data_IF_137341588539
#
_entry.id   IF_137341588539
#
_cell.length_a   1.000
_cell.length_b   1.000
_cell.length_c   1.000
_cell.angle_alpha   90.00
_cell.angle_beta   90.00
_cell.angle_gamma   90.00
#
_symmetry.space_group_name_H-M   'P 1'
#
loop_
_entity.id
_entity.type
_entity.pdbx_description
1 polymer ?
#
# COMPACT_ATOMS: atom_id res chain seq x y z
N UNK A 1 38.15 -20.09 6.10
CA UNK A 1 36.83 -20.57 5.88
C UNK A 1 35.90 -19.39 5.10
N UNK A 2 36.40 -18.61 4.53
CA UNK A 2 36.02 -17.41 4.10
C UNK A 2 34.90 -17.82 2.58
N UNK A 3 35.93 -19.30 2.14
CA UNK A 3 35.29 -20.04 0.74
C UNK A 3 34.05 -20.42 1.10
N UNK A 4 33.51 -20.93 2.08
CA UNK A 4 32.38 -21.36 2.81
C UNK A 4 31.29 -20.95 2.07
N UNK A 5 31.12 -19.70 2.01
CA UNK A 5 29.96 -18.98 1.85
C UNK A 5 29.77 -18.71 0.47
N UNK A 6 30.38 -19.25 -0.05
CA UNK A 6 30.43 -18.79 -1.70
C UNK A 6 29.12 -19.00 -2.60
N UNK A 7 28.86 -20.49 -1.56
CA UNK A 7 27.87 -21.59 -2.60
C UNK A 7 26.49 -20.98 -2.96
N UNK A 8 25.95 -20.22 -1.55
CA UNK A 8 24.76 -19.69 -1.54
C UNK A 8 24.37 -18.48 -2.11
N UNK A 9 25.77 -17.71 -1.99
CA UNK A 9 26.06 -16.92 -3.31
C UNK A 9 25.35 -16.46 -4.71
N UNK A 10 25.80 -17.68 -5.13
CA UNK A 10 26.48 -18.31 -6.93
C UNK A 10 24.88 -19.34 -6.95
N UNK A 11 24.49 -19.85 -6.28
CA UNK A 11 22.54 -20.51 -6.45
C UNK A 11 21.41 -19.41 -6.55
N UNK A 12 21.82 -18.68 -6.07
CA UNK A 12 20.57 -17.67 -6.21
C UNK A 12 20.63 -17.27 -7.76
N UNK A 13 21.85 -16.94 -7.69
CA UNK A 13 21.79 -15.96 -9.72
C UNK A 13 21.94 -17.26 -10.64
N UNK A 14 22.22 -18.68 -10.29
CA UNK A 14 22.47 -19.50 -10.93
C UNK A 14 20.53 -19.95 -11.18
N UNK A 15 19.91 -20.17 -10.43
CA UNK A 15 18.21 -20.21 -10.42
C UNK A 15 17.77 -19.11 -10.86
N UNK A 16 17.91 -17.73 -10.46
CA UNK A 16 16.84 -16.87 -11.37
C UNK A 16 17.88 -16.73 -12.85
N UNK A 17 18.99 -16.92 -13.36
CA UNK A 17 19.06 -17.43 -14.73
C UNK A 17 18.57 -18.41 -15.25
N UNK A 18 18.85 -19.36 -14.90
CA UNK A 18 17.73 -20.79 -15.16
C UNK A 18 16.39 -20.10 -15.26
N UNK A 19 15.64 -20.03 -14.59
CA UNK A 19 14.76 -19.43 -14.64
C UNK A 19 14.14 -18.52 -15.75
N UNK A 20 14.99 -17.69 -16.33
CA UNK A 20 14.67 -16.52 -17.50
C UNK A 20 14.93 -17.39 -18.50
N UNK A 21 16.10 -17.94 -18.62
CA UNK A 21 16.67 -18.97 -19.79
C UNK A 21 15.48 -19.91 -20.24
N UNK A 22 14.58 -21.07 -18.74
CA UNK A 22 14.00 -21.46 -19.65
C UNK A 22 12.32 -20.64 -20.10
N UNK A 23 11.95 -19.53 -19.53
CA UNK A 23 11.04 -19.12 -20.28
C UNK A 23 11.15 -18.04 -21.40
N UNK A 24 12.70 -17.60 -21.71
CA UNK A 24 13.28 -17.40 -23.22
C UNK A 24 12.70 -18.50 -24.00
N UNK A 25 13.34 -19.42 -23.90
CA UNK A 25 13.06 -20.69 -24.57
C UNK A 25 11.73 -21.09 -24.65
N UNK A 26 10.76 -20.28 -24.35
CA UNK A 26 9.83 -20.67 -24.05
C UNK A 26 9.19 -22.02 -23.47
N UNK A 27 9.39 -22.46 -22.27
CA UNK A 27 9.34 -23.37 -21.65
C UNK A 27 8.61 -22.86 -20.26
N UNK A 28 7.71 -23.82 -19.58
CA UNK A 28 6.76 -23.17 -18.56
C UNK A 28 7.41 -23.87 -17.60
N UNK A 29 7.34 -23.02 -16.15
CA UNK A 29 7.29 -24.16 -14.52
C UNK A 29 6.80 -25.12 -14.48
N UNK A 30 5.42 -25.43 -15.18
CA UNK A 30 4.48 -26.47 -15.55
C UNK A 30 5.22 -27.87 -16.22
N UNK A 31 5.88 -27.66 -17.06
CA UNK A 31 6.23 -28.01 -18.44
C UNK A 31 6.91 -28.98 -17.61
N UNK A 32 7.02 -30.72 -18.30
CA UNK A 32 8.11 -31.62 -17.97
C UNK A 32 9.62 -31.91 -18.36
N UNK A 33 10.58 -31.89 -17.56
CA UNK A 33 10.70 -32.10 -16.35
C UNK A 33 10.48 -31.39 -15.10
N UNK A 34 10.67 -29.65 -15.88
CA UNK A 34 10.61 -28.57 -15.17
C UNK A 34 9.87 -28.42 -13.03
N UNK A 35 8.40 -29.01 -13.56
CA UNK A 35 8.21 -29.16 -12.50
C UNK A 35 8.15 -30.14 -11.44
N UNK A 36 8.92 -31.18 -11.72
CA UNK A 36 9.96 -31.60 -10.58
C UNK A 36 11.44 -30.78 -10.30
N UNK A 37 11.51 -30.90 -11.14
CA UNK A 37 13.10 -30.31 -10.93
C UNK A 37 13.40 -28.99 -10.09
N UNK A 38 12.26 -28.32 -10.15
CA UNK A 38 12.30 -26.88 -9.14
C UNK A 38 12.11 -26.60 -7.67
N UNK A 39 11.11 -27.71 -7.23
CA UNK A 39 11.07 -28.07 -5.92
C UNK A 39 12.00 -28.60 -5.58
N UNK A 40 13.04 -29.57 -6.37
CA UNK A 40 14.12 -29.95 -5.74
C UNK A 40 15.32 -29.02 -5.47
N UNK A 41 15.80 -28.00 -6.44
CA UNK A 41 16.46 -26.99 -6.70
C UNK A 41 16.47 -25.75 -5.44
N UNK A 42 14.93 -25.29 -5.65
CA UNK A 42 14.87 -24.98 -4.52
C UNK A 42 14.90 -25.34 -3.06
N UNK A 43 14.51 -26.46 -2.69
CA UNK A 43 15.33 -27.17 -1.70
C UNK A 43 16.57 -27.32 -1.39
N UNK A 44 17.24 -27.82 -2.31
CA UNK A 44 18.84 -27.74 -2.33
C UNK A 44 19.23 -26.19 -1.89
N UNK A 45 18.32 -25.24 -2.65
CA UNK A 45 19.20 -24.11 -2.37
C UNK A 45 18.65 -23.35 -1.03
N UNK A 46 17.48 -23.17 -0.26
CA UNK A 46 17.11 -23.07 0.89
C UNK A 46 17.86 -24.31 2.32
N UNK A 47 18.63 -25.17 1.55
CA UNK A 47 19.23 -26.05 2.52
C UNK A 47 20.86 -25.40 2.26
N UNK A 48 21.23 -24.88 1.43
CA UNK A 48 22.46 -24.10 1.32
C UNK A 48 22.30 -22.95 2.31
N UNK A 49 21.34 -22.09 1.94
CA UNK A 49 20.99 -20.64 2.71
C UNK A 49 21.17 -21.16 3.98
N UNK A 50 20.11 -21.62 4.41
CA UNK A 50 20.02 -22.70 5.81
C UNK A 50 21.95 -22.92 6.73
N UNK A 51 22.47 -23.63 6.10
CA UNK A 51 23.71 -23.93 6.50
C UNK A 51 24.87 -23.07 6.62
N UNK A 52 25.12 -21.81 5.43
CA UNK A 52 25.49 -20.58 5.46
C UNK A 52 25.44 -19.79 6.63
N UNK A 53 24.15 -19.89 6.74
CA UNK A 53 23.86 -18.58 7.97
C UNK A 53 23.93 -19.43 9.47
N UNK A 54 23.74 -20.93 9.33
CA UNK A 54 24.59 -21.79 10.66
C UNK A 54 25.92 -21.41 11.04
N UNK A 55 26.60 -21.46 9.76
CA UNK A 55 28.27 -21.28 9.87
C UNK A 55 28.53 -19.53 10.07
N UNK A 56 27.89 -18.76 9.89
CA UNK A 56 28.14 -17.02 10.20
C UNK A 56 27.20 -17.28 11.41
N UNK A 57 26.62 -17.35 11.46
CA UNK A 57 25.91 -17.39 13.45
C UNK A 57 27.17 -18.12 14.39
N UNK A 58 27.61 -18.96 14.05
CA UNK A 58 28.92 -20.01 14.49
C UNK A 58 30.09 -18.47 14.54
N UNK A 59 30.45 -18.28 13.48
CA UNK A 59 31.33 -17.05 13.11
C UNK A 59 31.28 -16.01 14.19
N UNK A 60 30.18 -15.69 14.35
CA UNK A 60 29.97 -14.29 14.66
C UNK A 60 29.87 -14.17 16.24
N UNK A 61 29.85 -15.74 16.91
CA UNK A 61 30.30 -15.97 18.34
C UNK A 61 31.63 -15.53 18.75
N UNK A 62 32.57 -15.16 17.58
CA UNK A 62 33.83 -14.71 17.63
C UNK A 62 34.09 -13.29 17.86
N UNK A 63 33.29 -12.27 18.20
CA UNK A 63 33.53 -11.41 18.48
C UNK A 63 33.42 -10.20 17.32
N UNK A 64 32.99 -10.82 15.80
CA UNK A 64 32.59 -9.82 14.92
C UNK A 64 31.10 -9.18 14.71
N UNK A 65 30.92 -8.39 14.22
CA UNK A 65 30.26 -7.37 14.50
C UNK A 65 28.89 -7.49 13.82
N UNK A 66 27.69 -7.50 14.42
CA UNK A 66 26.42 -7.97 13.66
C UNK A 66 25.53 -7.21 12.28
N UNK A 67 27.03 -6.27 11.75
CA UNK A 67 27.02 -5.71 10.12
C UNK A 67 26.79 -6.35 9.37
N UNK A 68 27.74 -7.64 9.29
CA UNK A 68 27.51 -8.73 8.98
C UNK A 68 26.28 -9.37 8.17
N UNK A 69 25.40 -9.47 8.98
CA UNK A 69 24.32 -10.16 9.11
C UNK A 69 23.27 -9.87 8.08
N UNK A 70 23.10 -8.53 8.12
CA UNK A 70 22.21 -7.42 7.17
C UNK A 70 22.48 -7.68 5.47
N UNK A 71 23.56 -7.81 5.20
CA UNK A 71 23.91 -8.04 3.77
C UNK A 71 23.56 -9.54 3.24
N UNK A 72 23.10 -10.34 4.20
CA UNK A 72 22.80 -12.13 3.57
C UNK A 72 20.82 -11.47 3.63
N UNK A 73 20.44 -10.90 4.27
CA UNK A 73 19.32 -10.96 4.34
C UNK A 73 18.34 -10.81 2.72
N UNK A 74 19.74 -9.91 1.98
CA UNK A 74 18.85 -9.89 0.62
C UNK A 74 18.88 -10.79 -0.23
N UNK A 75 19.23 -12.51 0.04
CA UNK A 75 19.69 -13.51 -0.66
C UNK A 75 17.99 -14.24 -0.06
N UNK A 76 17.74 -14.09 1.18
CA UNK A 76 16.44 -14.47 1.51
C UNK A 76 15.54 -13.75 0.75
N UNK A 77 15.25 -12.60 0.19
CA UNK A 77 14.06 -11.96 -0.08
C UNK A 77 14.47 -12.33 -1.80
N UNK A 78 15.82 -12.38 -2.49
CA UNK A 78 15.76 -12.86 -3.76
C UNK A 78 15.28 -14.41 -4.18
N UNK A 79 15.92 -14.99 -3.22
CA UNK A 79 14.61 -16.24 -2.70
C UNK A 79 13.61 -15.94 -3.14
N UNK A 80 12.83 -15.64 -2.37
CA UNK A 80 11.37 -15.01 -1.91
C UNK A 80 10.92 -14.52 -3.63
N UNK A 81 11.48 -13.66 -4.07
CA UNK A 81 11.46 -13.13 -5.56
C UNK A 81 11.15 -14.37 -6.91
N UNK A 82 12.19 -14.92 -6.53
CA UNK A 82 12.57 -16.23 -7.47
C UNK A 82 11.28 -17.31 -7.88
N UNK A 83 10.57 -17.09 -6.21
CA UNK A 83 9.69 -18.25 -5.45
C UNK A 83 8.29 -17.87 -6.12
N UNK A 84 8.10 -15.87 -6.51
CA UNK A 84 6.96 -15.77 -6.65
C UNK A 84 7.01 -15.68 -7.97
N UNK A 85 8.03 -15.46 -8.67
CA UNK A 85 8.08 -15.34 -10.46
C UNK A 85 8.03 -16.69 -10.62
N UNK A 86 8.34 -17.68 -10.33
CA UNK A 86 7.95 -19.18 -10.53
C UNK A 86 6.18 -19.78 -9.95
N UNK A 87 5.84 -18.89 -9.12
CA UNK A 87 4.58 -19.01 -8.63
C UNK A 87 3.63 -18.31 -9.88
N UNK A 88 4.32 -16.95 -10.10
CA UNK A 88 3.93 -16.18 -11.59
C UNK A 88 3.52 -16.45 -12.81
N UNK A 89 4.53 -17.57 -13.11
CA UNK A 89 4.69 -18.45 -14.26
C UNK A 89 3.71 -19.52 -14.30
N UNK A 90 3.52 -20.24 -13.00
CA UNK A 90 2.43 -21.09 -12.94
C UNK A 90 1.34 -20.44 -13.22
N UNK A 91 1.02 -19.72 -12.19
CA UNK A 91 -0.69 -18.52 -12.53
C UNK A 91 -0.64 -18.28 -14.25
N UNK A 92 0.46 -17.63 -14.61
CA UNK A 92 0.20 -17.40 -16.35
C UNK A 92 -0.16 -18.70 -17.18
N UNK A 93 0.04 -19.52 -16.78
CA UNK A 93 -0.10 -21.09 -17.67
C UNK A 93 -1.20 -21.49 -17.28
N UNK A 94 -1.90 -21.15 -16.29
CA UNK A 94 -3.64 -21.68 -15.88
C UNK A 94 -4.02 -20.66 -16.50
N UNK A 95 -3.73 -19.44 -16.33
CA UNK A 95 -4.56 -18.57 -17.08
C UNK A 95 -4.88 -18.63 -18.41
N UNK A 96 -3.90 -18.72 -19.36
CA UNK A 96 -3.96 -19.66 -20.38
C UNK A 96 -4.59 -20.77 -20.71
N UNK A 97 -4.62 -22.14 -20.10
CA UNK A 97 -5.21 -22.87 -20.01
C UNK A 97 -6.80 -22.73 -19.90
N UNK A 98 -6.85 -22.07 -18.99
CA UNK A 98 -8.27 -21.60 -18.47
C UNK A 98 -8.80 -20.53 -19.32
N UNK A 99 -8.44 -20.12 -20.70
CA UNK A 99 -9.20 -19.03 -21.41
C UNK A 99 -9.41 -17.87 -21.11
N UNK A 100 -8.67 -17.18 -19.77
CA UNK A 100 -9.14 -15.92 -19.26
C UNK A 100 -8.58 -14.79 -19.22
N UNK A 101 -7.62 -14.32 -20.46
CA UNK A 101 -7.00 -13.49 -21.03
C UNK A 101 -7.87 -12.60 -21.69
N UNK A 102 -9.19 -12.99 -21.97
CA UNK A 102 -10.04 -11.92 -22.84
C UNK A 102 -11.03 -11.81 -21.50
N UNK A 103 -11.07 -11.85 -20.43
CA UNK A 103 -11.44 -11.60 -19.41
C UNK A 103 -10.66 -10.53 -18.15
N UNK A 104 -11.93 -9.97 -17.56
CA UNK A 104 -11.33 -9.08 -16.40
C UNK A 104 -10.44 -10.29 -15.48
N UNK A 105 -10.77 -11.29 -15.46
CA UNK A 105 -10.37 -12.42 -14.42
C UNK A 105 -8.72 -12.97 -14.54
N UNK A 106 -8.62 -12.57 -15.73
CA UNK A 106 -6.53 -12.63 -15.87
C UNK A 106 -6.23 -12.16 -14.74
N UNK A 107 -6.70 -10.27 -15.16
CA UNK A 107 -6.20 -9.61 -13.97
C UNK A 107 -6.51 -9.79 -12.46
N UNK A 108 -7.70 -10.45 -12.25
CA UNK A 108 -7.92 -10.35 -10.88
C UNK A 108 -6.96 -11.54 -10.77
N UNK A 109 -6.92 -12.33 -11.12
CA UNK A 109 -6.23 -13.88 -10.09
C UNK A 109 -4.56 -13.35 -10.02
N UNK A 110 -4.29 -12.57 -11.13
CA UNK A 110 -2.80 -12.37 -11.11
C UNK A 110 -2.56 -11.34 -9.80
N UNK A 111 -3.54 -9.95 -9.84
CA UNK A 111 -3.48 -9.03 -8.70
C UNK A 111 -3.69 -9.24 -7.73
N UNK A 112 -4.31 -10.43 -7.27
CA UNK A 112 -5.18 -11.06 -5.81
C UNK A 112 -3.76 -12.05 -5.66
N UNK A 113 -3.11 -12.51 -6.44
CA UNK A 113 -2.27 -13.36 -5.97
C UNK A 113 -0.71 -13.15 -5.46
N UNK A 114 -0.23 -11.41 -6.26
CA UNK A 114 0.63 -10.19 -5.64
C UNK A 114 -0.17 -10.24 -4.47
N UNK A 115 -1.03 -9.80 -3.56
CA UNK A 115 -2.29 -9.30 -2.40
C UNK A 115 -1.56 -10.63 -1.63
N UNK A 116 -1.87 -11.95 -2.21
CA UNK A 116 -1.41 -13.01 -1.50
C UNK A 116 0.31 -13.13 -0.81
N UNK A 117 0.90 -13.25 -1.39
CA UNK A 117 2.24 -13.22 -1.38
C UNK A 117 2.63 -11.73 -0.19
N UNK A 118 2.25 -10.77 -0.99
CA UNK A 118 2.68 -9.72 -0.16
C UNK A 118 2.12 -9.79 1.43
N UNK A 119 0.74 -10.19 1.55
CA UNK A 119 -0.10 -10.57 3.10
C UNK A 119 0.80 -11.40 3.83
N UNK A 120 1.38 -12.56 3.18
CA UNK A 120 1.80 -13.75 3.80
C UNK A 120 2.90 -13.92 4.24
N UNK A 121 4.20 -12.46 2.94
CA UNK A 121 5.21 -12.23 4.01
C UNK A 121 4.98 -11.37 5.14
N UNK A 122 3.82 -10.10 4.71
CA UNK A 122 3.51 -9.42 6.17
C UNK A 122 3.32 -9.82 7.29
N UNK A 123 2.24 -10.53 7.22
CA UNK A 123 1.72 -11.40 8.14
C UNK A 123 3.07 -12.70 9.14
N UNK A 124 3.76 -13.48 8.21
CA UNK A 124 4.16 -14.55 8.36
C UNK A 124 5.60 -13.58 9.00
N UNK A 125 6.46 -12.95 8.35
CA UNK A 125 7.40 -12.71 8.67
C UNK A 125 7.65 -10.98 9.85
N UNK A 126 6.16 -10.11 9.29
CA UNK A 126 5.81 -9.33 10.23
C UNK A 126 5.71 -9.85 11.89
N UNK A 127 5.61 -10.91 12.29
CA UNK A 127 5.66 -11.36 13.45
C UNK A 127 6.87 -10.87 14.36
N UNK A 128 8.10 -10.93 13.48
CA UNK A 128 9.56 -10.16 14.04
C UNK A 128 10.15 -9.19 13.58
N UNK A 129 9.04 -8.35 13.32
CA UNK A 129 9.11 -6.34 12.94
C UNK A 129 9.71 -6.21 14.55
N UNK A 130 9.85 -6.41 15.99
CA UNK A 130 10.50 -6.28 16.85
C UNK A 130 11.94 -7.27 17.64
N UNK A 131 12.74 -7.19 18.31
CA UNK A 131 13.91 -7.69 18.59
C UNK A 131 13.48 -8.87 19.45
N UNK A 132 12.51 -8.74 20.05
CA UNK A 132 12.59 -9.21 21.12
C UNK A 132 11.19 -11.15 20.71
N UNK A 133 10.26 -10.48 19.85
CA UNK A 133 9.71 -11.14 19.31
C UNK A 133 10.31 -12.29 18.24
N UNK A 134 11.24 -11.35 17.24
CA UNK A 134 12.13 -11.87 16.45
C UNK A 134 12.88 -13.31 16.81
N UNK A 135 13.39 -12.47 18.12
CA UNK A 135 14.62 -13.62 18.99
C UNK A 135 14.03 -15.07 19.16
N UNK A 136 12.22 -14.99 19.58
CA UNK A 136 12.10 -16.41 19.81
C UNK A 136 11.59 -17.25 18.20
N UNK A 137 11.24 -16.19 17.00
CA UNK A 137 11.39 -17.19 16.01
C UNK A 137 12.16 -17.90 15.67
N UNK A 138 11.67 -19.05 14.83
CA UNK A 138 12.38 -20.25 14.57
C UNK A 138 13.28 -19.80 12.74
N UNK A 139 14.73 -20.16 12.73
CA UNK A 139 15.09 -19.57 11.39
C UNK A 139 13.90 -20.22 10.08
N UNK A 140 13.55 -19.04 8.92
CA UNK A 140 14.92 -18.13 8.55
C UNK A 140 14.59 -16.81 9.97
N UNK A 141 12.80 -15.99 9.89
CA UNK A 141 12.96 -15.26 10.77
C UNK A 141 13.91 -14.39 11.43
N UNK A 142 14.60 -15.65 12.08
CA UNK A 142 15.67 -15.11 13.09
C UNK A 142 16.81 -15.58 12.50
N UNK A 143 17.88 -14.09 12.39
CA UNK A 143 17.36 -13.38 12.44
C UNK A 143 16.84 -12.40 11.20
N UNK A 144 16.66 -13.26 9.96
CA UNK A 144 16.12 -12.38 8.52
C UNK A 144 14.57 -11.94 8.46
N UNK A 145 13.82 -11.71 9.46
CA UNK A 145 12.13 -11.12 9.36
C UNK A 145 12.15 -10.17 8.29
N UNK A 146 13.26 -8.69 8.91
CA UNK A 146 13.37 -7.98 7.97
C UNK A 146 13.11 -7.93 6.57
N UNK A 147 14.36 -8.80 6.50
CA UNK A 147 14.47 -9.50 4.78
C UNK A 147 12.91 -9.71 4.37
N UNK A 148 11.89 -10.14 4.28
CA UNK A 148 10.64 -10.95 4.10
C UNK A 148 9.89 -9.39 4.20
N UNK A 149 9.80 -8.87 5.54
CA UNK A 149 8.46 -7.79 5.25
C UNK A 149 8.86 -6.92 5.04
N UNK A 150 9.97 -6.40 4.83
CA UNK A 150 10.41 -4.95 4.46
C UNK A 150 11.22 -5.53 2.60
N UNK A 151 12.19 -6.10 2.69
CA UNK A 151 13.16 -5.91 1.02
C UNK A 151 12.32 -7.44 -0.03
N UNK A 152 11.77 -7.67 0.45
CA UNK A 152 11.15 -8.91 -0.36
C UNK A 152 9.36 -8.27 -0.74
N UNK A 153 8.63 -7.54 0.86
CA UNK A 153 7.79 -7.50 0.38
C UNK A 153 7.57 -5.64 -0.67
N UNK A 154 8.52 -5.25 -0.70
CA UNK A 154 8.86 -3.93 -1.03
C UNK A 154 8.22 -3.42 -2.51
N UNK A 155 8.84 -4.58 -3.55
CA UNK A 155 8.92 -4.80 -5.03
C UNK A 155 6.82 -4.86 -4.77
N UNK A 156 6.79 -6.03 -4.32
CA UNK A 156 5.31 -6.65 -4.21
C UNK A 156 4.35 -5.64 -3.70
N UNK A 157 4.64 -4.65 -2.99
CA UNK A 157 4.32 -3.58 -2.85
C UNK A 157 3.35 -3.04 -3.79
N UNK A 158 4.85 -1.76 -4.07
CA UNK A 158 4.83 -1.72 -5.67
C UNK A 158 3.99 -1.91 -6.71
N UNK A 159 4.19 -3.48 -6.74
CA UNK A 159 3.19 -4.23 -7.74
C UNK A 159 1.78 -4.13 -7.28
N UNK A 160 1.77 -4.01 -6.26
CA UNK A 160 0.01 -3.82 -5.87
C UNK A 160 -0.40 -2.78 -6.15
N UNK A 161 0.45 -1.93 -5.39
CA UNK A 161 -0.18 -0.46 -5.86
C UNK A 161 -0.35 0.03 -7.15
N UNK A 162 0.53 -0.22 -8.49
CA UNK A 162 0.83 0.11 -9.77
C UNK A 162 -0.72 -0.93 -10.39
N UNK A 163 -0.28 -2.11 -10.05
CA UNK A 163 -1.02 -3.12 -10.36
C UNK A 163 -2.47 -2.99 -10.21
N UNK A 164 -2.89 -2.14 -9.31
CA UNK A 164 -4.34 -1.74 -8.77
C UNK A 164 -4.56 -0.53 -9.60
N UNK A 165 -3.71 0.30 -9.69
CA UNK A 165 -4.30 1.29 -10.40
C UNK A 165 -4.54 1.18 -12.32
N UNK A 166 -3.44 0.22 -12.50
CA UNK A 166 -3.83 -0.51 -14.11
C UNK A 166 -5.03 -1.22 -14.11
N UNK A 167 -5.30 -1.77 -13.01
CA UNK A 167 -6.94 -2.63 -13.01
C UNK A 167 -7.69 -1.35 -12.84
N UNK A 168 -7.73 -0.90 -12.30
CA UNK A 168 -8.99 -0.09 -11.75
C UNK A 168 -9.02 0.91 -12.98
N UNK A 169 -8.16 1.29 -13.93
CA UNK A 169 -8.29 2.40 -15.54
C UNK A 169 -8.71 1.25 -16.31
N UNK A 170 -8.33 -0.24 -16.72
CA UNK A 170 -8.31 -0.79 -18.02
C UNK A 170 -9.02 -1.84 -17.72
N UNK A 171 -9.65 -2.20 -16.41
CA UNK A 171 -10.67 -3.21 -16.33
C UNK A 171 -11.70 -2.73 -16.20
N UNK A 172 -12.73 -2.82 -17.38
CA UNK A 172 -14.23 -3.15 -17.20
C UNK A 172 -15.11 -4.07 -15.90
N UNK A 173 -14.56 -5.10 -15.81
CA UNK A 173 -15.01 -5.58 -14.63
C UNK A 173 -15.39 -6.77 -14.71
N UNK A 174 -15.60 -6.86 -16.57
CA UNK A 174 -16.23 -8.16 -17.04
C UNK A 174 -15.40 -9.29 -16.63
N UNK A 175 -15.86 -10.24 -15.69
CA UNK A 175 -15.60 -11.42 -15.01
C UNK A 175 -16.87 -12.41 -15.51
N UNK A 176 -17.01 -13.40 -16.62
CA UNK A 176 -18.46 -14.04 -16.74
C UNK A 176 -17.24 -14.99 -16.25
N UNK A 177 -18.41 -16.19 -15.56
CA UNK A 177 -20.01 -16.04 -16.13
C UNK A 177 -20.60 -15.15 -14.68
N UNK A 178 -19.76 -14.80 -13.78
CA UNK A 178 -20.45 -13.79 -12.41
C UNK A 178 -21.22 -12.17 -13.35
N UNK A 179 -22.54 -12.30 -12.96
CA UNK A 179 -22.75 -10.41 -13.46
C UNK A 179 -21.86 -9.91 -12.37
N UNK A 180 -22.34 -8.52 -13.57
CA UNK A 180 -21.58 -7.16 -12.53
C UNK A 180 -21.95 -6.93 -11.40
N UNK A 181 -21.84 -6.73 -10.03
CA UNK A 181 -22.24 -6.59 -9.00
C UNK A 181 -21.61 -4.77 -8.66
N UNK A 182 -21.58 -3.59 -8.47
CA UNK A 182 -20.94 -3.15 -7.82
C UNK A 182 -20.05 -3.38 -6.41
N UNK A 183 -18.72 -2.83 -6.09
CA UNK A 183 -18.05 -3.26 -5.00
C UNK A 183 -17.76 -4.85 -4.58
N UNK A 184 -18.90 -5.74 -5.08
CA UNK A 184 -18.68 -7.44 -5.18
C UNK A 184 -18.33 -7.99 -6.19
N UNK A 185 -18.11 -7.27 -7.31
CA UNK A 185 -17.54 -7.65 -8.38
C UNK A 185 -15.91 -8.13 -8.10
N UNK A 186 -15.77 -9.48 -8.60
CA UNK A 186 -14.28 -9.76 -8.31
C UNK A 186 -13.30 -8.61 -8.84
N UNK A 187 -13.03 -7.26 -9.26
CA UNK A 187 -12.47 -6.25 -10.11
C UNK A 187 -12.31 -5.37 -8.64
N UNK A 188 -13.54 -5.03 -8.04
CA UNK A 188 -13.57 -4.09 -7.55
C UNK A 188 -13.03 -4.46 -5.59
N UNK A 189 -13.71 -6.27 -5.26
CA UNK A 189 -13.08 -6.55 -4.25
C UNK A 189 -11.55 -6.61 -4.46
N UNK A 190 -10.61 -6.83 -5.57
CA UNK A 190 -9.50 -7.19 -5.60
C UNK A 190 -8.94 -6.13 -5.22
N UNK A 191 -9.22 -4.33 -5.84
CA UNK A 191 -9.21 -3.24 -5.33
C UNK A 191 -9.18 -3.29 -4.08
N UNK A 192 -10.23 -3.48 -3.15
CA UNK A 192 -10.53 -3.03 -1.83
C UNK A 192 -9.63 -3.76 -1.01
N UNK A 193 -9.10 -5.31 -1.59
CA UNK A 193 -7.53 -6.20 -1.28
C UNK A 193 -6.75 -5.51 -1.00
N UNK A 194 -6.39 -5.02 -2.32
CA UNK A 194 -5.20 -4.45 -2.53
C UNK A 194 -5.08 -3.24 -1.44
N UNK A 195 -6.18 -2.46 -0.99
CA UNK A 195 -5.91 -1.24 -0.13
C UNK A 195 -5.45 -1.36 0.90
N UNK A 196 -6.82 -2.58 1.29
CA UNK A 196 -6.50 -3.58 2.42
C UNK A 196 -4.81 -4.14 3.37
N UNK A 197 -4.06 -4.67 2.63
CA UNK A 197 -2.85 -5.22 1.96
C UNK A 197 -1.78 -4.37 2.26
N UNK A 198 -1.87 -3.24 1.16
CA UNK A 198 -0.42 -1.57 1.43
C UNK A 198 -0.52 -1.03 2.90
N UNK A 199 -2.31 -0.97 3.58
CA UNK A 199 -2.23 -0.55 4.27
C UNK A 199 -1.62 -1.20 5.56
N UNK A 200 -1.93 -2.96 5.57
CA UNK A 200 -1.42 -3.43 6.51
C UNK A 200 0.03 -3.82 6.72
N UNK A 201 0.32 -3.69 5.59
CA UNK A 201 2.14 -3.72 5.24
C UNK A 201 2.43 -2.87 5.73
N UNK A 202 2.17 -1.70 5.36
CA UNK A 202 2.60 -0.27 6.63
C UNK A 202 2.58 0.05 7.52
N UNK A 203 1.62 -0.81 8.48
CA UNK A 203 1.52 -1.01 9.61
C UNK A 203 2.44 -1.83 10.01
N UNK A 204 2.71 -2.92 9.72
CA UNK A 204 4.45 -3.57 10.49
C UNK A 204 5.39 -2.95 10.14
N UNK A 205 5.60 -2.05 9.00
CA UNK A 205 6.27 -1.12 8.87
C UNK A 205 6.34 -0.68 10.03
N UNK A 206 5.62 0.74 10.02
CA UNK A 206 5.52 1.68 11.36
C UNK A 206 5.83 1.04 12.74
N UNK A 207 5.40 0.07 12.79
CA UNK A 207 5.44 -0.73 14.24
C UNK A 207 6.68 -1.40 14.59
N UNK A 208 7.35 -1.90 13.30
CA UNK A 208 9.12 -2.15 13.31
C UNK A 208 9.84 -1.24 14.64
N UNK A 209 10.53 -2.22 15.32
CA UNK A 209 11.59 -1.67 16.09
C UNK A 209 12.71 -2.83 15.98
N UNK A 210 14.18 -1.78 15.62
CA UNK A 210 14.68 -0.78 14.83
C UNK A 210 13.54 -0.64 13.13
N UNK A 211 12.94 1.05 12.90
CA UNK A 211 12.58 1.06 12.16
C UNK A 211 13.24 0.62 10.44
N UNK A 212 12.54 0.10 9.71
CA UNK A 212 13.66 -0.25 8.62
C UNK A 212 14.65 0.90 7.74
N UNK A 213 15.61 0.55 7.56
CA UNK A 213 16.63 1.46 6.82
C UNK A 213 15.77 2.24 4.87
N UNK A 214 15.80 3.26 5.64
CA UNK A 214 15.23 4.21 4.57
C UNK A 214 13.28 3.96 3.81
N UNK A 215 12.76 3.07 4.99
CA UNK A 215 11.04 3.23 5.15
C UNK A 215 10.81 4.19 5.37
N UNK A 216 11.03 5.51 5.46
CA UNK A 216 10.32 6.81 6.00
C UNK A 216 9.48 6.91 4.89
N UNK A 217 9.79 7.45 3.49
CA UNK A 217 8.96 7.65 2.47
C UNK A 217 7.40 6.81 2.67
N UNK A 218 7.64 5.53 3.01
CA UNK A 218 6.48 4.27 3.07
C UNK A 218 5.86 4.70 4.32
N UNK A 219 6.59 5.03 5.45
CA UNK A 219 5.76 4.82 7.18
C UNK A 219 5.67 6.59 6.89
N UNK A 220 5.75 7.75 5.99
CA UNK A 220 5.39 9.05 6.23
C UNK A 220 3.85 9.09 5.40
N UNK A 221 3.92 10.77 5.43
CA UNK A 221 2.78 11.09 5.10
C UNK A 221 2.06 10.79 3.19
N UNK A 222 3.40 10.89 2.67
CA UNK A 222 3.08 11.10 1.12
C UNK A 222 2.89 9.78 0.70
N UNK A 223 2.85 8.26 1.35
CA UNK A 223 2.12 7.07 1.21
C UNK A 223 0.95 7.29 1.64
N UNK A 224 0.28 7.92 2.58
CA UNK A 224 -1.08 7.73 2.92
C UNK A 224 -1.94 8.95 2.01
N UNK A 225 -1.21 9.86 1.19
CA UNK A 225 -1.66 10.69 0.22
C UNK A 225 -1.70 9.66 -1.09
N UNK A 226 -0.84 9.29 -1.37
CA UNK A 226 -0.76 8.23 -2.41
C UNK A 226 -1.88 6.66 -2.48
N UNK A 227 -1.95 6.50 -1.66
CA UNK A 227 -2.98 5.44 -0.65
C UNK A 227 -4.86 6.19 -0.95
N UNK A 228 -4.52 7.43 -0.14
CA UNK A 228 -5.88 8.10 -0.50
C UNK A 228 -6.32 8.39 -2.18
N UNK A 229 -5.37 8.80 -2.93
CA UNK A 229 -5.36 8.96 -4.31
C UNK A 229 -6.01 7.87 -5.16
N UNK A 230 -5.40 6.32 -4.51
CA UNK A 230 -5.73 5.18 -5.18
C UNK A 230 -7.24 5.25 -4.44
N UNK A 231 -7.97 4.87 -3.43
CA UNK A 231 -8.70 5.22 -3.04
C UNK A 231 -10.25 5.95 -3.89
N UNK A 232 -9.55 7.11 -3.82
CA UNK A 232 -9.88 7.88 -5.09
C UNK A 232 -10.44 7.76 -6.38
N UNK A 233 -9.86 6.93 -7.01
CA UNK A 233 -9.49 6.50 -8.03
C UNK A 233 -9.94 4.85 -8.10
N UNK A 234 -9.90 4.38 -7.34
CA UNK A 234 -11.19 3.39 -7.27
C UNK A 234 -12.76 3.66 -6.83
N UNK A 235 -12.76 4.30 -6.20
CA UNK A 235 -14.66 4.96 -5.86
C UNK A 235 -14.82 5.66 -7.61
N UNK A 236 -14.44 6.29 -8.20
CA UNK A 236 -14.81 6.97 -9.34
C UNK A 236 -14.48 5.52 -10.53
N UNK A 237 -13.82 4.75 -10.73
CA UNK A 237 -13.70 3.17 -11.72
C UNK A 237 -15.01 2.38 -11.33
N UNK A 238 -15.35 2.83 -9.99
CA UNK A 238 -16.75 1.30 -9.62
C UNK A 238 -17.61 2.39 -10.43
N UNK A 239 -17.86 3.88 -10.47
CA UNK A 239 -18.80 4.76 -10.73
C UNK A 239 -18.49 4.25 -12.45
N UNK A 240 -17.35 3.96 -13.29
CA UNK A 240 -17.74 3.81 -14.53
C UNK A 240 -17.78 2.81 -14.74
N UNK A 241 -17.50 1.56 -13.90
CA UNK A 241 -18.21 0.12 -13.93
C UNK A 241 -19.55 0.33 -14.56
N UNK A 242 -20.15 0.69 -13.10
CA UNK A 242 -22.07 0.98 -12.97
C UNK A 242 -22.10 1.76 -14.38
N UNK A 243 -22.18 3.09 -14.58
CA UNK A 243 -22.17 3.87 -15.84
C UNK A 243 -22.17 2.64 -17.23
N UNK A 244 -20.85 1.38 -17.58
CA UNK A 244 -20.52 0.75 -18.19
C UNK A 244 -21.72 -0.41 -18.24
N UNK A 245 -22.16 -1.00 -16.92
CA UNK A 245 -23.03 -2.41 -17.00
C UNK A 245 -24.48 -2.03 -17.00
N UNK A 246 -24.95 -0.81 -16.28
CA UNK A 246 -26.11 -0.02 -16.15
C UNK A 246 -26.98 0.27 -17.03
N UNK A 247 -25.68 1.46 -17.48
CA UNK A 247 -26.60 2.26 -18.47
C UNK A 247 -25.72 2.37 -19.84
N UNK A 248 -25.14 1.46 -20.48
CA UNK A 248 -24.92 0.72 -21.65
C UNK A 248 -23.32 1.81 -22.21
N UNK A 249 -22.92 2.43 -21.49
CA UNK A 249 -22.01 3.32 -22.12
C UNK A 249 -20.76 2.13 -22.37
N UNK A 250 -20.27 2.55 -23.54
CA UNK A 250 -18.95 1.65 -24.17
C UNK A 250 -17.89 2.06 -23.00
N UNK A 251 -17.22 0.91 -22.57
CA UNK A 251 -15.69 1.21 -21.45
C UNK A 251 -14.62 1.56 -22.61
N UNK A 252 -14.70 2.83 -23.04
CA UNK A 252 -13.69 3.68 -23.93
C UNK A 252 -13.64 5.09 -23.51
N UNK A 253 -12.32 5.39 -23.51
CA UNK A 253 -11.74 6.65 -22.51
C UNK A 253 -12.77 7.95 -23.00
N UNK A 254 -12.81 8.14 -24.72
CA UNK A 254 -13.90 9.01 -25.29
C UNK A 254 -15.50 8.96 -24.95
N UNK A 255 -15.89 8.04 -24.97
CA UNK A 255 -17.41 7.13 -24.60
C UNK A 255 -17.81 7.60 -22.96
N UNK A 256 -17.01 7.26 -21.87
CA UNK A 256 -17.16 7.56 -20.70
C UNK A 256 -16.94 8.85 -20.39
N UNK A 257 -15.95 9.80 -21.25
CA UNK A 257 -15.69 11.40 -20.97
C UNK A 257 -17.21 11.72 -21.91
N UNK A 258 -17.23 11.49 -22.61
CA UNK A 258 -18.74 12.30 -23.41
C UNK A 258 -20.01 11.97 -22.60
N UNK A 259 -20.11 10.99 -21.80
CA UNK A 259 -21.44 10.55 -21.35
C UNK A 259 -22.18 11.49 -20.51
N UNK A 260 -23.13 12.31 -20.74
CA UNK A 260 -23.87 12.56 -19.79
C UNK A 260 -23.95 12.05 -18.68
N UNK A 261 -24.18 10.90 -18.65
CA UNK A 261 -24.69 9.75 -17.38
C UNK A 261 -23.92 9.69 -16.50
N UNK A 262 -22.06 9.33 -17.12
CA UNK A 262 -20.81 9.57 -16.50
C UNK A 262 -20.95 11.17 -15.57
N UNK A 263 -20.60 11.56 -16.71
CA UNK A 263 -20.43 13.44 -15.91
C UNK A 263 -21.07 13.87 -14.63
N UNK A 264 -22.81 13.48 -15.33
CA UNK A 264 -23.85 14.14 -13.84
C UNK A 264 -23.22 12.81 -12.47
N UNK A 265 -23.05 11.66 -12.93
CA UNK A 265 -22.56 10.37 -11.58
C UNK A 265 -21.70 11.42 -10.85
N UNK A 266 -20.75 11.49 -11.65
CA UNK A 266 -19.43 11.94 -11.09
C UNK A 266 -19.33 13.77 -10.25
N UNK A 267 -20.39 14.60 -10.33
CA UNK A 267 -20.86 15.55 -9.85
C UNK A 267 -21.59 14.72 -8.27
N UNK A 268 -22.56 13.62 -8.34
CA UNK A 268 -23.49 13.71 -7.13
C UNK A 268 -22.21 12.81 -6.61
N UNK A 269 -21.90 11.99 -6.77
CA UNK A 269 -20.85 10.83 -6.21
C UNK A 269 -19.61 11.91 -5.06
N UNK A 270 -19.17 12.98 -6.27
CA UNK A 270 -17.19 13.92 -5.52
C UNK A 270 -18.63 14.77 -4.37
N UNK A 271 -19.90 15.26 -4.65
CA UNK A 271 -20.66 15.78 -3.75
C UNK A 271 -21.05 14.81 -2.45
N UNK A 272 -21.35 14.17 -2.82
CA UNK A 272 -21.62 12.75 -1.46
C UNK A 272 -20.14 12.52 -0.82
N UNK A 273 -19.21 12.21 -1.20
CA UNK A 273 -17.71 12.00 -0.95
C UNK A 273 -17.00 13.29 -0.16
N UNK A 274 -17.60 14.70 -0.25
CA UNK A 274 -16.89 15.75 0.17
C UNK A 274 -18.28 16.27 1.27
N UNK A 275 -19.47 16.00 1.05
CA UNK A 275 -20.03 15.91 2.43
C UNK A 275 -19.68 14.75 3.59
N UNK A 276 -19.08 13.52 3.41
CA UNK A 276 -18.53 12.20 4.14
C UNK A 276 -17.80 12.82 4.67
N UNK A 277 -17.00 13.13 3.60
CA UNK A 277 -15.36 14.03 4.38
C UNK A 277 -15.53 14.87 5.47
N UNK A 278 -16.15 15.75 5.29
CA UNK A 278 -17.13 17.25 5.75
C UNK A 278 -17.04 16.48 7.05
N UNK A 279 -17.93 15.70 7.31
CA UNK A 279 -19.22 15.60 8.35
C UNK A 279 -18.26 14.49 9.20
N UNK A 280 -17.63 13.03 8.91
CA UNK A 280 -16.21 12.58 9.55
C UNK A 280 -15.53 13.37 9.87
N UNK A 281 -14.68 14.51 9.39
CA UNK A 281 -13.82 15.11 9.88
C UNK A 281 -14.50 15.79 11.07
N UNK A 282 -15.37 16.43 10.91
CA UNK A 282 -16.25 17.37 12.17
C UNK A 282 -16.28 15.92 12.89
N UNK A 283 -16.67 15.13 13.00
CA UNK A 283 -16.84 14.14 14.46
C UNK A 283 -15.21 13.55 14.53
N UNK A 284 -14.25 13.25 14.08
CA UNK A 284 -13.02 13.35 14.33
C UNK A 284 -12.08 14.22 14.66
N UNK A 285 -12.27 15.71 14.51
CA UNK A 285 -11.63 17.33 14.78
C UNK A 285 -10.74 16.97 13.86
N UNK A 286 -10.79 16.40 12.44
CA UNK A 286 -10.21 16.47 11.56
C UNK A 286 -9.54 17.51 10.83
N UNK A 287 -9.03 18.97 10.44
CA UNK A 287 -9.18 19.76 9.94
C UNK A 287 -8.60 19.74 8.46
N UNK A 288 -7.82 19.48 8.41
CA UNK A 288 -7.26 18.85 6.89
C UNK A 288 -7.97 17.93 6.41
N UNK A 289 -8.65 16.77 7.05
CA UNK A 289 -10.23 15.92 6.24
C UNK A 289 -10.99 17.12 5.94
N UNK A 290 -11.26 17.77 6.61
CA UNK A 290 -12.42 19.16 6.37
C UNK A 290 -12.12 19.56 5.09
N UNK A 291 -10.76 20.04 4.87
CA UNK A 291 -10.44 21.01 4.16
C UNK A 291 -10.17 20.57 2.71
N UNK A 292 -10.05 19.00 2.37
CA UNK A 292 -10.12 18.51 1.55
C UNK A 292 -11.11 18.18 1.36
N UNK A 293 -12.27 17.60 1.65
CA UNK A 293 -13.62 17.85 1.34
C UNK A 293 -14.27 19.37 1.05
N UNK A 294 -14.04 19.93 1.79
CA UNK A 294 -14.71 21.95 0.85
C UNK A 294 -13.90 21.74 -0.18
N UNK A 295 -12.42 21.31 -0.63
CA UNK A 295 -11.97 21.74 -2.03
C UNK A 295 -12.71 20.80 -2.80
N UNK A 296 -12.63 19.21 -2.35
CA UNK A 296 -13.95 18.59 -3.28
C UNK A 296 -15.17 19.20 -3.62
N UNK A 297 -15.45 19.72 -2.81
CA UNK A 297 -16.70 20.49 -3.07
C UNK A 297 -16.68 21.96 -3.86
N UNK A 298 -16.11 22.80 -3.38
CA UNK A 298 -15.27 23.96 -4.43
C UNK A 298 -15.12 23.41 -5.66
N UNK A 299 -14.53 22.49 -6.06
CA UNK A 299 -13.96 21.50 -7.37
C UNK A 299 -15.64 21.28 -8.27
N UNK A 300 -16.80 20.69 -7.19
CA UNK A 300 -17.75 20.12 -8.29
C UNK A 300 -18.42 21.45 -8.27
N UNK A 301 -18.76 22.51 -7.44
CA UNK A 301 -19.42 23.92 -7.77
C UNK A 301 -18.53 24.58 -8.85
N UNK A 302 -17.42 24.69 -8.87
CA UNK A 302 -16.80 24.95 -10.02
C UNK A 302 -17.28 24.21 -11.88
N UNK A 303 -17.26 23.00 -11.46
CA UNK A 303 -17.63 22.38 -12.76
C UNK A 303 -19.01 22.27 -12.99
N UNK A 304 -20.00 22.54 -12.20
CA UNK A 304 -21.35 22.77 -12.31
C UNK A 304 -21.31 24.05 -13.10
N UNK A 305 -20.73 25.13 -12.43
CA UNK A 305 -20.27 26.51 -13.07
C UNK A 305 -20.14 26.59 -14.38
N UNK A 306 -18.83 25.71 -14.70
CA UNK A 306 -18.28 26.28 -16.32
C UNK A 306 -18.61 25.30 -16.81
N UNK A 307 -19.21 23.85 -16.99
CA UNK A 307 -19.64 23.37 -17.76
C UNK A 307 -20.95 23.02 -17.74
N UNK A 308 -21.88 22.81 -16.94
CA UNK A 308 -23.60 22.50 -17.01
C UNK A 308 -24.46 24.28 -17.72
N UNK A 309 -23.61 25.25 -16.56
CA UNK A 309 -24.22 26.42 -17.15
C UNK A 309 -24.25 26.62 -18.40
N UNK A 310 -22.81 26.79 -18.82
CA UNK A 310 -22.33 27.24 -20.37
C UNK A 310 -23.69 26.61 -21.46
N UNK A 311 -24.30 25.35 -21.03
CA UNK A 311 -24.85 24.88 -22.08
C UNK A 311 -26.29 24.82 -21.57
N UNK A 312 -26.78 25.16 -20.43
CA UNK A 312 -27.86 25.16 -19.74
C UNK A 312 -28.62 26.82 -20.01
N UNK A 313 -29.79 26.43 -20.37
CA UNK A 313 -30.99 27.71 -20.20
C UNK A 313 -30.98 28.47 -19.49
N UNK A 314 -31.60 29.62 -19.03
CA UNK A 314 -31.61 30.56 -17.81
C UNK A 314 -32.57 30.43 -16.65
N UNK A 315 -33.74 29.27 -16.71
CA UNK A 315 -34.18 28.83 -15.39
C UNK A 315 -33.30 28.04 -15.11
N UNK A 316 -32.65 26.84 -15.74
CA UNK A 316 -31.84 25.93 -15.23
C UNK A 316 -30.78 26.35 -14.65
N UNK A 317 -30.19 27.11 -14.79
CA UNK A 317 -29.36 27.83 -14.10
C UNK A 317 -29.90 28.76 -13.01
N UNK A 318 -30.75 29.09 -12.84
CA UNK A 318 -31.20 29.88 -11.08
C UNK A 318 -31.54 28.64 -10.84
N UNK A 319 -32.33 27.16 -11.13
CA UNK A 319 -32.22 25.93 -9.90
C UNK A 319 -30.96 25.41 -9.82
N UNK A 320 -29.79 26.01 -10.11
CA UNK A 320 -28.42 24.93 -10.19
C UNK A 320 -27.88 25.99 -9.38
N UNK A 321 -27.78 26.89 -9.15
CA UNK A 321 -27.30 28.39 -8.28
C UNK A 321 -28.03 27.73 -6.46
N UNK A 322 -29.66 27.80 -6.77
CA UNK A 322 -30.10 27.27 -5.50
C UNK A 322 -29.90 26.18 -4.94
N UNK A 323 -30.31 24.85 -5.67
CA UNK A 323 -29.18 23.92 -5.32
C UNK A 323 -28.19 24.03 -4.34
N UNK A 324 -27.31 24.38 -5.38
CA UNK A 324 -25.59 24.32 -4.78
C UNK A 324 -25.87 25.72 -3.20
N UNK A 325 -26.58 26.60 -3.28
CA UNK A 325 -26.78 27.53 -2.42
C UNK A 325 -26.87 26.45 -1.26
N UNK A 326 -28.20 25.68 -1.13
CA UNK A 326 -28.83 24.93 -0.59
C UNK A 326 -27.97 24.04 -0.16
N UNK A 327 -27.24 23.69 -0.50
CA UNK A 327 -26.15 22.44 -0.48
C UNK A 327 -25.04 23.07 0.79
N UNK A 328 -24.29 24.46 0.13
CA UNK A 328 -23.49 25.15 1.41
C UNK A 328 -24.42 25.64 2.38
N UNK A 329 -25.48 25.65 2.50
CA UNK A 329 -26.04 25.84 3.85
C UNK A 329 -25.78 24.91 4.72
N UNK A 330 -26.11 22.89 4.43
CA UNK A 330 -26.62 22.32 4.98
C UNK A 330 -25.37 22.00 5.39
N UNK A 331 -24.15 22.30 4.23
CA UNK A 331 -22.85 21.57 5.25
C UNK A 331 -22.27 22.85 6.34
N UNK A 332 -22.80 24.15 5.82
CA UNK A 332 -22.39 25.33 6.66
C UNK A 332 -23.23 24.59 7.86
N UNK A 333 -24.43 23.97 8.27
CA UNK A 333 -24.90 24.24 9.67
C UNK A 333 -24.58 22.75 9.89
N UNK A 334 -24.70 21.64 9.63
CA UNK A 334 -23.97 20.20 9.86
C UNK A 334 -22.54 20.01 9.91
N UNK A 335 -21.25 20.56 9.76
CA UNK A 335 -20.45 20.35 9.30
C UNK A 335 -19.43 21.05 9.49
N UNK A 336 -19.55 21.96 11.09
CA UNK A 336 -18.31 23.32 11.10
C UNK A 336 -17.25 23.05 11.32
N UNK A 337 -16.46 23.65 10.22
CA UNK A 337 -14.90 23.63 10.66
C UNK A 337 -14.34 22.94 12.28
N UNK A 338 -13.57 22.45 12.21
CA UNK A 338 -13.01 21.95 13.41
C UNK A 338 -12.34 22.72 14.03
N UNK A 339 -12.40 23.28 15.25
CA UNK A 339 -11.15 24.39 16.01
C UNK A 339 -9.54 23.88 15.80
N UNK A 340 -8.75 24.91 16.01
CA UNK A 340 -7.96 25.17 15.71
C UNK A 340 -7.10 24.18 17.02
N UNK A 341 -6.27 23.29 16.82
CA UNK A 341 -5.68 22.49 18.25
C UNK A 341 -4.92 23.91 18.76
N UNK A 342 -4.61 24.58 19.89
CA UNK A 342 -4.28 25.19 20.76
C UNK A 342 -2.89 25.20 21.19
N UNK A 343 -1.94 25.99 20.53
CA UNK A 343 -0.70 25.30 20.46
C UNK A 343 -0.05 25.16 22.29
N UNK A 344 0.37 24.07 22.22
CA UNK A 344 0.94 23.55 23.70
C UNK A 344 1.59 24.81 24.67
N UNK A 345 1.05 25.03 25.66
CA UNK A 345 1.62 26.38 26.56
C UNK A 345 2.41 25.41 27.01
N UNK A 346 3.91 26.33 26.80
CA UNK A 346 5.14 25.85 27.27
C UNK A 346 4.94 26.65 29.22
N UNK A 347 5.03 25.21 30.00
CA UNK A 347 5.01 25.41 31.17
C UNK A 347 5.28 26.40 31.57
N UNK A 348 4.96 27.84 32.30
CA UNK A 348 5.24 29.18 32.40
C UNK A 348 6.87 28.73 33.70
N UNK A 349 7.73 28.93 33.30
CA UNK A 349 8.95 28.94 33.87
C UNK A 349 8.69 29.15 35.10
N UNK A 350 8.77 28.92 36.35
CA UNK A 350 8.62 28.97 37.45
C UNK A 350 9.32 29.99 38.37
N UNK A 351 8.39 31.29 38.86
CA UNK A 351 8.90 32.67 39.46
C UNK A 351 10.39 32.27 40.14
N UNK A 352 11.14 33.35 39.55
CA UNK A 352 12.15 33.32 40.08
C UNK A 352 11.52 33.23 41.82
N UNK A 353 12.49 32.45 42.42
CA UNK A 353 12.81 32.76 44.09
C UNK A 353 12.90 33.86 44.48
N UNK A 354 12.64 34.46 45.48
CA UNK A 354 13.39 36.03 45.99
C UNK A 354 15.10 35.42 46.37
N UNK A 355 15.70 36.05 46.13
CA UNK A 355 17.04 35.90 46.71
C UNK A 355 17.15 35.88 48.01
N UNK A 356 17.60 35.24 48.58
CA UNK A 356 17.77 34.77 49.51
C UNK A 356 19.17 36.15 50.71
N UNK A 357 18.77 36.90 51.81
CA UNK A 357 19.94 37.17 52.23
C UNK A 357 21.22 36.69 52.76
N UNK A 358 22.11 37.64 52.42
CA UNK A 358 23.93 37.16 52.95
C UNK A 358 23.78 37.32 54.27
N UNK A 359 24.34 36.42 54.61
CA UNK A 359 24.42 36.36 56.32
C UNK A 359 25.46 36.94 56.23
N UNK A 360 26.65 37.36 57.54
CA UNK A 360 27.43 38.33 57.86
C UNK A 360 29.03 37.06 58.18
N UNK A 361 29.73 37.36 57.72
CA UNK A 361 30.71 36.22 57.96
C UNK A 361 31.38 36.59 59.42
N UNK A 362 31.51 35.76 59.72
CA UNK A 362 31.96 35.88 61.34
C UNK A 362 33.80 35.19 61.21
N UNK A 363 34.42 36.62 62.04
CA UNK A 363 35.50 36.53 62.05
C UNK A 363 35.98 35.86 63.38
N UNK A 364 36.44 35.02 63.00
CA UNK A 364 36.84 33.76 64.77
C UNK A 364 38.47 33.81 64.28
N UNK A 365 39.11 34.97 65.34
CA UNK A 365 40.80 35.08 65.15
C UNK A 365 40.85 33.06 65.99
N UNK A 366 42.50 32.86 65.54
CA UNK A 366 43.30 33.38 66.93
C UNK A 366 44.64 32.12 66.29
N UNK A 367 45.88 31.95 66.74
CA UNK A 367 46.55 32.89 67.94
C UNK A 367 47.12 33.94 67.60
#
# INVERSE_FOLDING_TARGET
WAVATWPARGTIAVLAMGFVAQVGDGYRVLATPAWAVWPVVLALHVWMLRQTDRLQAAAAGDGKPAARMSAFGWFHAATAWLVTFLLADCLWSGIGKAELWRTSWAGVVMLVSAIAVLMALALWAGRGNRPAARAALPWPLNPHAEAYYWLAALPLAVLVFWGSLLAAVHSSGHTAPLPYIPLLNPTDLTLALALGSLVFWRRVLVSALPPPAKAGWVTGRHALVALALLVFIAINTVWLRVAHHFFGVRWDASALFDSFVVQTGYAILWTLLALSMMVLAHRRAQRPLWLVGAGLLGLVVVKLLLIDLSNAGGAERIIAFIAVGVLMLVVGYFAPLPPKAAPRAVPDAPPASPAAPVAPVQEELLP
#
